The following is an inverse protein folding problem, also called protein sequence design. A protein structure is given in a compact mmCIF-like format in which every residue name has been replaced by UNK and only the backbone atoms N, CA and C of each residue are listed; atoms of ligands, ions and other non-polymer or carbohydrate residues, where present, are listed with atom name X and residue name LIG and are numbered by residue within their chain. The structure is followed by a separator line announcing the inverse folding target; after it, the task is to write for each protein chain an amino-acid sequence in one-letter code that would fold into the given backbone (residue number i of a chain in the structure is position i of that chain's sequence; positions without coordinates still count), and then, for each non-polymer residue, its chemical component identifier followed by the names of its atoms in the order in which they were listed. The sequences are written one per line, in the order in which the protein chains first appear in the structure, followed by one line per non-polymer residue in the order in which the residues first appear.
data_IF_299672982402
#
_entry.id   IF_299672982402
#
_cell.length_a   1.000
_cell.length_b   1.000
_cell.length_c   1.000
_cell.angle_alpha   90.00
_cell.angle_beta   90.00
_cell.angle_gamma   90.00
#
_symmetry.space_group_name_H-M   'P 1'
#
loop_
_entity.id
_entity.type
_entity.pdbx_description
1 polymer ?
#
# COMPACT_ATOMS: atom_id res chain seq x y z
N UNK A 1 -10.57 8.57 -25.67
CA UNK A 1 -9.88 7.73 -26.05
C UNK A 1 -10.24 6.73 -24.33
N UNK A 2 -10.87 5.56 -25.12
CA UNK A 2 -10.81 4.26 -23.72
C UNK A 2 -9.73 3.75 -23.66
N UNK A 3 -8.61 4.06 -22.24
CA UNK A 3 -7.66 3.37 -21.86
C UNK A 3 -7.93 1.90 -20.97
N UNK A 4 -8.09 1.16 -22.15
CA UNK A 4 -7.81 0.05 -21.94
C UNK A 4 -6.84 -0.34 -20.79
N UNK A 5 -7.33 -0.43 -19.80
CA UNK A 5 -6.26 -1.38 -18.57
C UNK A 5 -5.81 -2.43 -18.99
N UNK A 6 -4.76 -2.29 -19.05
CA UNK A 6 -3.71 -3.73 -19.75
C UNK A 6 -3.51 -4.60 -18.07
N UNK A 7 -4.86 -5.27 -18.03
CA UNK A 7 -4.48 -6.22 -16.54
C UNK A 7 -3.30 -7.20 -17.19
N UNK A 8 -2.53 -7.20 -16.27
CA UNK A 8 -1.62 -8.57 -16.49
C UNK A 8 -2.27 -9.96 -16.79
N UNK A 9 -1.77 -10.26 -18.28
CA UNK A 9 -2.28 -11.84 -18.44
C UNK A 9 -1.67 -12.84 -17.87
N UNK A 10 -0.62 -12.72 -17.05
CA UNK A 10 0.05 -13.17 -15.74
C UNK A 10 -0.91 -13.54 -14.69
N UNK A 11 -1.14 -14.87 -14.54
CA UNK A 11 -2.44 -14.79 -13.41
C UNK A 11 -1.50 -14.97 -12.20
N UNK A 12 -0.22 -15.30 -11.80
CA UNK A 12 0.78 -14.83 -10.70
C UNK A 12 0.61 -13.53 -10.37
N UNK A 13 1.34 -12.41 -11.38
CA UNK A 13 1.19 -11.20 -10.97
C UNK A 13 -0.11 -10.20 -10.59
N UNK A 14 -1.12 -10.77 -10.96
CA UNK A 14 -2.33 -10.48 -11.24
C UNK A 14 -2.76 -10.80 -9.54
N UNK A 15 -2.40 -12.06 -8.76
CA UNK A 15 -2.69 -12.23 -7.90
C UNK A 15 -1.68 -11.11 -6.91
N UNK A 16 -0.28 -11.18 -7.39
CA UNK A 16 0.53 -10.62 -5.99
C UNK A 16 -0.32 -8.82 -6.09
N UNK A 17 -0.49 -7.95 -7.46
CA UNK A 17 -0.87 -6.75 -7.63
C UNK A 17 -2.45 -6.99 -6.62
N UNK A 18 -3.36 -8.04 -6.82
CA UNK A 18 -4.53 -7.71 -5.57
C UNK A 18 -3.74 -8.36 -4.04
N UNK A 19 -2.84 -8.79 -3.82
CA UNK A 19 -2.75 -9.04 -2.46
C UNK A 19 -1.92 -7.48 -1.94
N UNK A 20 -1.51 -7.19 -2.52
CA UNK A 20 -0.42 -5.83 -1.91
C UNK A 20 -1.28 -4.18 -2.57
N UNK A 21 -2.71 -4.79 -3.32
CA UNK A 21 -3.41 -3.67 -2.80
C UNK A 21 -4.24 -3.79 -1.54
N UNK A 22 -4.65 -4.96 -1.14
CA UNK A 22 -5.71 -5.41 0.25
C UNK A 22 -4.86 -5.17 1.08
N UNK A 23 -3.17 -5.20 1.09
CA UNK A 23 -2.54 -5.29 1.97
C UNK A 23 -2.24 -3.72 2.76
N UNK A 24 -2.13 -2.98 1.52
CA UNK A 24 -2.05 -1.43 1.26
C UNK A 24 -3.78 -0.81 2.21
N UNK A 25 -4.26 -1.78 1.94
CA UNK A 25 -5.79 -1.16 2.17
C UNK A 25 -5.61 -1.41 3.92
N UNK A 26 -4.80 -2.42 4.04
CA UNK A 26 -5.83 -2.62 5.69
C UNK A 26 -5.19 -1.39 6.76
N UNK A 27 -6.01 -1.22 8.03
CA UNK A 27 -6.44 -0.16 8.93
C UNK A 27 -4.98 0.32 9.44
N UNK A 28 -3.60 -0.79 9.41
CA UNK A 28 -2.89 -0.39 9.62
C UNK A 28 -1.58 0.84 8.80
N UNK A 29 -1.92 -0.08 7.90
CA UNK A 29 -1.38 0.48 6.51
C UNK A 29 -2.21 1.53 6.11
N UNK A 30 -3.06 2.00 6.29
CA UNK A 30 -3.94 3.29 5.88
C UNK A 30 -3.78 4.31 7.50
N UNK A 31 -3.81 3.96 8.40
CA UNK A 31 -3.41 4.70 9.81
C UNK A 31 -1.47 4.94 9.58
N UNK A 32 -0.68 4.49 9.08
CA UNK A 32 0.72 4.72 9.12
C UNK A 32 0.74 5.72 8.26
N UNK A 33 0.04 5.10 6.94
CA UNK A 33 -0.02 6.19 5.74
C UNK A 33 -0.79 8.02 5.96
N UNK A 34 -1.60 7.60 7.05
CA UNK A 34 -2.25 9.22 7.40
C UNK A 34 -1.41 9.81 8.62
N UNK A 35 -0.53 8.79 8.94
CA UNK A 35 0.31 9.82 9.94
C UNK A 35 1.82 10.23 9.33
N UNK A 36 2.07 9.98 8.14
CA UNK A 36 2.55 10.68 7.25
C UNK A 36 2.56 12.06 6.52
N UNK A 37 1.00 11.75 6.34
CA UNK A 37 0.25 12.17 5.08
C UNK A 37 -0.42 13.85 6.24
N UNK A 38 -0.63 13.20 7.33
CA UNK A 38 -1.02 14.18 8.15
C UNK A 38 -2.72 14.39 8.01
N UNK A 39 -3.04 13.84 6.89
CA UNK A 39 -5.01 13.23 6.44
C UNK A 39 -5.17 12.54 6.86
N UNK A 40 -6.62 11.63 6.67
CA UNK A 40 -6.82 10.42 6.31
C UNK A 40 -6.86 10.03 5.20
N UNK A 41 -5.91 9.37 4.84
CA UNK A 41 -5.67 8.83 2.85
C UNK A 41 -6.56 7.76 2.33
N UNK A 42 -7.25 8.20 0.99
CA UNK A 42 -7.86 7.53 -0.15
C UNK A 42 -6.89 6.18 -0.52
N UNK A 43 -7.88 5.69 -0.62
CA UNK A 43 -7.07 4.06 -1.26
C UNK A 43 -5.66 3.91 -2.12
N UNK A 44 -5.56 5.39 -3.24
CA UNK A 44 -4.34 5.64 -3.56
C UNK A 44 -3.63 5.87 -3.19
N UNK A 45 -3.37 6.81 -2.37
CA UNK A 45 -2.42 7.44 -1.09
C UNK A 45 -2.10 6.61 0.19
N UNK A 46 -2.68 5.53 0.31
CA UNK A 46 -2.63 4.56 0.97
C UNK A 46 -1.62 3.65 0.25
N UNK A 47 -1.94 3.15 -1.03
CA UNK A 47 -1.29 2.50 -2.04
C UNK A 47 -0.20 2.99 -2.18
N UNK A 48 -0.05 4.37 -2.61
CA UNK A 48 1.44 5.16 -2.96
C UNK A 48 2.76 4.69 -1.78
N UNK A 49 1.96 4.96 -0.88
CA UNK A 49 3.01 4.96 0.57
C UNK A 49 3.38 3.94 0.94
N UNK A 50 2.21 2.44 0.67
CA UNK A 50 3.06 1.19 0.67
C UNK A 50 3.88 0.77 0.17
N UNK A 51 3.99 1.29 -1.49
CA UNK A 51 4.88 0.87 -2.46
C UNK A 51 6.40 1.48 -1.99
N UNK A 52 6.00 2.53 -1.41
CA UNK A 52 7.70 3.24 -1.33
C UNK A 52 7.91 3.49 -0.24
N UNK A 53 7.69 2.95 0.79
CA UNK A 53 8.09 2.43 2.04
C UNK A 53 8.93 0.84 1.95
N UNK A 54 8.66 0.29 0.98
CA UNK A 54 9.33 -1.14 0.74
C UNK A 54 8.45 -2.03 1.84
N UNK A 55 7.18 -1.95 1.59
CA UNK A 55 6.49 -3.01 2.48
C UNK A 55 5.34 -2.53 3.64
N UNK A 56 5.29 -1.19 3.79
CA UNK A 56 4.31 -0.47 4.21
C UNK A 56 4.80 -0.34 5.77
N UNK A 57 3.56 -0.17 6.89
CA UNK A 57 3.73 -0.50 8.42
C UNK A 57 4.88 -1.42 8.83
N UNK A 58 4.64 -2.60 8.36
CA UNK A 58 5.85 -3.85 8.58
C UNK A 58 6.92 -3.03 8.72
N UNK A 59 7.50 -2.38 7.83
CA UNK A 59 8.85 -2.38 7.31
C UNK A 59 9.03 -0.73 8.31
N UNK A 60 8.15 0.08 8.61
CA UNK A 60 8.21 0.99 9.40
C UNK A 60 8.35 0.24 10.33
N UNK A 61 7.82 -0.30 11.78
CA UNK A 61 7.79 -0.98 12.52
C UNK A 61 9.30 -1.59 12.96
N UNK A 62 10.11 -2.32 11.83
CA UNK A 62 11.38 -2.72 11.94
C UNK A 62 12.14 -1.94 12.02
N UNK A 63 12.50 -0.12 11.24
CA UNK A 63 12.96 0.60 11.60
C UNK A 63 13.12 1.83 12.83
N UNK A 64 11.62 1.77 13.34
CA UNK A 64 10.96 2.59 14.62
C UNK A 64 10.91 1.68 15.56
N UNK A 65 11.60 0.89 16.12
CA UNK A 65 11.09 -0.41 17.57
C UNK A 65 10.99 0.54 18.30
N UNK A 66 11.40 1.59 19.50
CA UNK A 66 10.90 2.51 20.02
C UNK A 66 9.56 3.24 20.42
N UNK A 67 9.28 3.02 19.30
CA UNK A 67 7.60 4.40 19.13
C UNK A 67 6.33 3.29 19.14
N UNK A 68 6.16 1.68 19.86
CA UNK A 68 5.27 0.77 19.86
C UNK A 68 5.38 0.54 20.74
#
# INVERSE_FOLDING_TARGET
MEEKEKKSSDPVLRAQNEEQWELAQSDDNRWYAGERLGHSPNGCEAFIHFALNSSGAANFRRQHPQQF
#
